data_IF_299709273234
#
_entry.id   IF_299709273234
#
_cell.length_a   1.000
_cell.length_b   1.000
_cell.length_c   1.000
_cell.angle_alpha   90.00
_cell.angle_beta   90.00
_cell.angle_gamma   90.00
#
_symmetry.space_group_name_H-M   'P 1'
#
loop_
_entity.id
_entity.type
_entity.pdbx_description
1 polymer ?
#
# COMPACT_ATOMS: atom_id res chain seq x y z
N UNK A 1 6.05 -27.82 -20.79
CA UNK A 1 4.61 -27.42 -20.51
C UNK A 1 4.49 -27.26 -18.74
N UNK A 2 4.65 -28.33 -18.16
CA UNK A 2 4.86 -28.35 -16.59
C UNK A 2 5.24 -27.20 -16.10
N UNK A 3 6.33 -26.48 -16.43
CA UNK A 3 7.60 -25.48 -16.06
C UNK A 3 6.50 -24.35 -16.06
N UNK A 4 5.93 -23.99 -17.24
CA UNK A 4 5.02 -22.67 -17.19
C UNK A 4 3.40 -22.81 -16.69
N UNK A 5 3.15 -24.11 -15.86
CA UNK A 5 1.63 -24.39 -15.39
C UNK A 5 2.06 -23.94 -13.99
N UNK A 6 3.49 -24.39 -13.53
CA UNK A 6 3.90 -23.86 -12.06
C UNK A 6 4.22 -23.24 -12.00
N UNK A 7 5.16 -22.27 -12.75
CA UNK A 7 4.88 -20.60 -12.56
C UNK A 7 3.99 -19.81 -12.88
N UNK A 8 2.71 -20.02 -13.37
CA UNK A 8 1.59 -19.43 -13.46
C UNK A 8 0.56 -19.40 -12.19
N UNK A 9 0.79 -20.94 -11.92
CA UNK A 9 0.31 -21.22 -10.35
C UNK A 9 0.86 -20.38 -9.05
N UNK A 10 2.41 -20.10 -9.23
CA UNK A 10 2.60 -19.36 -8.23
C UNK A 10 2.13 -17.86 -8.22
N UNK A 11 2.81 -17.60 -9.50
CA UNK A 11 2.05 -16.41 -9.58
C UNK A 11 0.58 -16.11 -8.85
N UNK A 12 -0.03 -16.52 -9.20
CA UNK A 12 -1.67 -16.92 -8.88
C UNK A 12 -2.42 -16.69 -7.47
N UNK A 13 -1.35 -17.39 -6.94
CA UNK A 13 -1.46 -17.66 -5.47
C UNK A 13 -0.37 -16.58 -4.82
N UNK A 14 0.57 -16.20 -5.08
CA UNK A 14 1.58 -15.63 -4.38
C UNK A 14 0.93 -13.59 -5.01
N UNK A 15 0.39 -13.55 -5.92
CA UNK A 15 -0.07 -12.06 -5.90
C UNK A 15 -1.58 -11.62 -5.01
N UNK A 16 -2.35 -12.54 -4.70
CA UNK A 16 -3.36 -11.77 -3.86
C UNK A 16 -2.46 -12.10 -2.39
N UNK A 17 -1.40 -13.04 -1.99
CA UNK A 17 -1.25 -13.06 -0.72
C UNK A 17 -1.09 -11.58 -0.31
N UNK A 18 0.42 -10.96 -1.49
CA UNK A 18 1.11 -9.85 -1.44
C UNK A 18 0.05 -8.73 -1.35
N UNK A 19 -0.93 -8.75 -2.19
CA UNK A 19 -1.46 -7.35 -2.22
C UNK A 19 -2.32 -7.54 -1.07
N UNK A 20 -2.90 -8.91 -0.15
CA UNK A 20 -3.31 -8.23 1.17
C UNK A 20 -2.78 -7.85 2.09
N UNK A 21 -1.38 -8.36 1.95
CA UNK A 21 -0.11 -7.86 3.04
C UNK A 21 -0.11 -6.62 3.20
N UNK A 22 0.02 -5.96 2.03
CA UNK A 22 0.12 -4.38 1.65
C UNK A 22 -1.10 -3.89 2.11
N UNK A 23 -2.44 -4.45 1.98
CA UNK A 23 -3.71 -3.49 2.52
C UNK A 23 -3.37 -3.67 4.13
N UNK A 24 -2.59 -4.53 4.76
CA UNK A 24 -3.17 -4.57 6.15
C UNK A 24 -1.58 -3.41 6.59
N UNK A 25 -0.61 -3.04 5.72
CA UNK A 25 0.17 -2.02 6.25
C UNK A 25 -0.89 -0.76 5.38
N UNK A 26 -1.45 -0.51 4.75
CA UNK A 26 -2.28 0.53 4.19
C UNK A 26 -3.57 1.13 5.19
N UNK A 27 -4.25 -0.12 5.66
CA UNK A 27 -5.99 0.22 6.78
C UNK A 27 -4.95 0.48 7.85
N UNK A 28 -4.05 -0.36 8.66
CA UNK A 28 -3.33 0.27 9.55
C UNK A 28 -2.71 1.85 9.82
N UNK A 29 -2.08 2.07 8.88
CA UNK A 29 -1.74 3.30 8.33
C UNK A 29 -2.92 4.60 8.62
N UNK A 30 -4.00 3.79 7.96
CA UNK A 30 -5.02 4.94 7.42
C UNK A 30 -5.81 4.77 9.35
N UNK A 31 -5.82 3.75 10.22
CA UNK A 31 -6.65 3.62 11.10
C UNK A 31 -5.94 4.43 12.32
N UNK A 32 -4.23 4.78 12.45
CA UNK A 32 -3.77 5.70 12.71
C UNK A 32 -3.51 6.95 12.81
N UNK A 33 -3.93 7.26 11.43
CA UNK A 33 -4.19 8.11 10.81
C UNK A 33 -3.09 8.57 10.68
N UNK A 34 -1.89 8.06 10.05
CA UNK A 34 -1.15 8.28 8.89
C UNK A 34 -1.37 8.30 7.79
N UNK A 35 -0.78 9.51 6.82
CA UNK A 35 -0.92 10.00 5.50
C UNK A 35 -0.17 8.78 4.93
N UNK A 36 -1.11 8.21 3.69
CA UNK A 36 -0.71 7.48 2.71
C UNK A 36 -0.39 7.98 1.32
N UNK A 37 0.49 7.74 0.96
CA UNK A 37 1.39 9.02 -0.36
C UNK A 37 1.06 7.66 -1.81
N UNK A 38 1.40 6.86 -1.70
CA UNK A 38 1.21 6.14 -2.56
C UNK A 38 1.26 4.36 -2.12
N UNK A 39 -0.12 3.48 -2.47
CA UNK A 39 -0.32 2.23 -2.89
C UNK A 39 0.36 1.75 -4.30
N UNK A 40 1.47 0.96 -4.34
CA UNK A 40 1.82 0.11 -5.75
C UNK A 40 1.56 -0.88 -5.40
N UNK A 41 0.76 -1.58 -6.54
CA UNK A 41 0.44 -3.14 -7.70
C UNK A 41 1.83 -3.31 -8.23
N UNK A 42 2.43 -4.34 -8.36
CA UNK A 42 4.17 -4.16 -8.55
C UNK A 42 5.05 -3.89 -8.58
N UNK A 43 6.08 -3.59 -8.53
CA UNK A 43 7.09 -2.69 -8.84
C UNK A 43 7.87 -2.24 -10.40
N UNK A 44 8.26 -0.96 -10.41
CA UNK A 44 8.71 -0.34 -11.13
C UNK A 44 9.11 -1.24 -12.38
N UNK A 45 9.02 -0.81 -13.74
CA UNK A 45 8.86 0.57 -14.12
C UNK A 45 6.90 1.18 -14.19
N UNK A 46 6.62 2.27 -13.88
CA UNK A 46 4.78 2.76 -13.44
C UNK A 46 4.52 2.27 -15.12
N UNK A 47 3.40 1.78 -15.11
CA UNK A 47 2.42 2.00 -16.30
C UNK A 47 1.53 2.77 -16.43
N UNK A 48 0.92 3.13 -15.32
CA UNK A 48 -0.48 3.82 -14.85
C UNK A 48 -0.59 3.93 -13.42
N UNK A 49 -1.34 5.49 -13.39
CA UNK A 49 -1.14 5.86 -11.98
C UNK A 49 -2.54 6.27 -11.61
N UNK A 50 -3.35 6.64 -10.53
CA UNK A 50 -4.62 6.84 -9.97
C UNK A 50 -4.33 8.45 -9.07
N UNK A 51 -5.18 9.54 -9.12
CA UNK A 51 -4.79 10.14 -8.00
C UNK A 51 -6.40 9.89 -7.33
N UNK A 52 -5.82 9.79 -6.00
CA UNK A 52 -7.27 9.73 -4.79
C UNK A 52 -7.35 10.56 -3.46
N UNK A 53 -7.46 10.39 -2.60
CA UNK A 53 -7.79 11.22 -1.35
C UNK A 53 -7.88 12.90 -1.57
N UNK A 54 -8.94 12.91 -2.28
CA UNK A 54 -9.18 14.66 -2.49
C UNK A 54 -9.05 15.66 -0.97
N UNK A 55 -8.54 16.60 -1.08
CA UNK A 55 -7.90 17.27 0.52
C UNK A 55 -7.98 18.67 0.01
N UNK A 56 -8.10 19.73 1.00
CA UNK A 56 -8.09 21.05 0.94
C UNK A 56 -6.67 21.53 1.66
N UNK A 57 -5.85 22.14 1.14
CA UNK A 57 -4.71 22.82 1.44
C UNK A 57 -4.78 24.20 1.37
N UNK A 58 -4.27 25.38 2.26
CA UNK A 58 -4.34 26.83 1.98
C UNK A 58 -2.84 27.57 2.05
N UNK A 59 -3.25 28.48 1.52
CA UNK A 59 -2.43 29.15 1.23
C UNK A 59 -2.20 30.56 1.38
N UNK A 60 -1.07 31.56 1.68
CA UNK A 60 -1.35 32.90 1.37
C UNK A 60 -1.16 33.58 0.24
N UNK A 61 -1.98 34.35 -0.15
CA UNK A 61 -2.28 34.85 -1.44
C UNK A 61 -1.16 35.90 -2.29
N UNK A 62 -0.21 36.23 -1.22
CA UNK A 62 0.86 37.34 -1.60
C UNK A 62 2.18 36.29 -1.53
N UNK A 63 2.27 34.91 -1.28
CA UNK A 63 3.32 34.09 -1.07
C UNK A 63 3.44 33.32 -2.28
N UNK A 64 2.37 33.24 -3.07
CA UNK A 64 2.35 31.95 -4.03
C UNK A 64 1.40 32.16 -5.42
N UNK A 65 1.84 31.96 -6.50
CA UNK A 65 1.20 31.90 -7.60
C UNK A 65 0.93 30.52 -8.11
N UNK A 66 -0.10 30.07 -8.19
CA UNK A 66 -0.30 28.38 -8.54
C UNK A 66 -1.37 29.00 -10.02
N UNK A 67 -1.64 30.11 -10.45
CA UNK A 67 -2.49 29.94 -11.34
C UNK A 67 -2.18 29.57 -12.89
N UNK A 68 -3.10 28.86 -13.54
CA UNK A 68 -2.33 27.71 -14.79
C UNK A 68 -1.89 26.39 -14.28
N UNK A 69 -1.63 26.17 -12.46
CA UNK A 69 -1.41 25.06 -12.41
C UNK A 69 -2.90 23.58 -12.05
N UNK A 70 -3.47 24.05 -12.53
CA UNK A 70 -5.13 22.76 -12.45
C UNK A 70 -4.24 21.90 -13.40
N UNK A 71 -4.74 20.68 -12.69
CA UNK A 71 -4.21 19.26 -13.33
C UNK A 71 -2.75 18.94 -13.61
N UNK A 72 -1.99 19.41 -12.76
CA UNK A 72 -0.89 19.42 -12.59
C UNK A 72 -0.23 18.91 -11.38
N UNK A 73 1.06 18.08 -11.67
CA UNK A 73 1.38 17.74 -10.10
C UNK A 73 2.40 19.02 -9.78
N UNK A 74 2.57 18.83 -8.59
CA UNK A 74 3.39 19.68 -7.62
C UNK A 74 4.04 18.71 -6.35
N UNK A 75 5.15 19.04 -6.13
CA UNK A 75 5.65 18.92 -4.85
C UNK A 75 5.15 20.34 -3.90
N UNK A 76 4.23 19.56 -2.34
CA UNK A 76 4.72 20.91 -2.08
C UNK A 76 5.00 20.32 -0.47
N UNK A 77 5.73 21.42 0.46
CA UNK A 77 5.56 21.42 1.59
C UNK A 77 4.89 21.90 2.71
N UNK A 78 4.42 21.08 3.35
CA UNK A 78 3.32 21.95 4.95
C UNK A 78 3.32 22.02 5.78
N UNK A 79 2.68 22.63 6.46
CA UNK A 79 2.57 22.95 7.98
C UNK A 79 1.20 23.00 8.66
N UNK A 80 0.59 23.18 9.75
CA UNK A 80 -0.60 22.44 10.30
C UNK A 80 -0.49 24.19 11.57
N UNK A 81 -1.16 25.08 11.23
CA UNK A 81 -2.01 25.88 11.84
C UNK A 81 -3.31 26.12 12.31
N UNK A 82 -3.74 26.26 13.42
CA UNK A 82 -5.46 26.16 13.63
C UNK A 82 -5.85 25.04 13.46
N UNK A 83 -5.35 23.97 12.86
CA UNK A 83 -6.66 22.70 12.33
C UNK A 83 -6.22 22.66 10.69
N UNK A 84 -5.87 23.70 10.79
CA UNK A 84 -5.43 24.00 8.89
C UNK A 84 -4.09 23.86 8.55
N UNK A 85 -4.15 22.72 7.18
CA UNK A 85 -2.94 22.99 6.46
C UNK A 85 -2.66 23.87 5.79
N UNK A 86 -1.47 24.54 5.78
CA UNK A 86 -0.61 25.51 4.92
C UNK A 86 0.21 25.11 3.91
N UNK A 87 0.20 25.56 2.88
CA UNK A 87 1.68 25.23 2.31
C UNK A 87 2.18 26.40 2.64
N UNK A 88 3.71 25.30 3.13
CA UNK A 88 5.29 26.67 3.19
C UNK A 88 5.90 26.44 1.96
N UNK A 89 5.97 26.02 0.79
CA UNK A 89 6.76 25.85 0.02
C UNK A 89 6.41 24.61 -1.06
N UNK A 90 6.34 25.10 -2.47
CA UNK A 90 6.21 24.32 -3.52
C UNK A 90 7.29 24.41 -4.42
N UNK A 91 7.29 23.38 -5.52
CA UNK A 91 8.08 23.01 -6.56
C UNK A 91 7.02 22.48 -7.18
N UNK A 92 7.63 22.92 -8.55
CA UNK A 92 6.86 21.71 -10.08
C UNK A 92 8.19 20.49 -10.36
N UNK A 93 9.12 20.53 -9.34
CA UNK A 93 9.91 19.88 -10.29
C UNK A 93 10.93 19.17 -8.58
N UNK A 94 10.81 17.68 -8.32
CA UNK A 94 11.64 17.12 -7.40
C UNK A 94 13.09 17.66 -7.01
N UNK A 95 13.59 18.28 -8.03
CA UNK A 95 15.16 18.25 -7.96
C UNK A 95 15.36 19.69 -7.85
N UNK A 96 14.33 20.26 -7.28
CA UNK A 96 14.40 22.13 -6.75
C UNK A 96 14.57 21.42 -5.42
N UNK A 97 15.29 22.00 -4.30
CA UNK A 97 15.91 22.24 -3.61
C UNK A 97 14.94 22.73 -2.34
N UNK A 98 14.12 21.85 -1.88
CA UNK A 98 13.48 22.34 -0.44
C UNK A 98 13.91 22.38 0.65
N UNK A 99 14.05 23.59 1.59
CA UNK A 99 14.41 23.97 3.11
C UNK A 99 14.54 22.54 3.16
N UNK A 100 15.61 22.23 3.70
CA UNK A 100 16.47 20.84 4.22
C UNK A 100 15.57 20.36 5.49
N UNK A 101 14.88 20.82 6.02
CA UNK A 101 13.52 20.68 7.06
C UNK A 101 12.20 20.45 7.13
N UNK A 102 11.97 20.61 5.78
CA UNK A 102 10.61 20.37 5.42
C UNK A 102 10.23 19.28 4.58
N UNK A 103 9.19 18.25 4.96
CA UNK A 103 9.25 17.13 4.02
C UNK A 103 8.39 17.49 3.31
N UNK A 104 8.66 16.81 1.73
CA UNK A 104 7.74 17.15 0.66
C UNK A 104 7.22 15.88 0.26
N UNK A 105 6.08 16.09 -0.19
CA UNK A 105 5.07 14.91 -1.02
C UNK A 105 4.49 15.79 -2.38
N UNK A 106 4.63 14.65 -3.00
CA UNK A 106 3.42 14.51 -4.55
C UNK A 106 1.98 15.11 -4.58
N UNK A 107 1.77 16.10 -4.89
CA UNK A 107 0.13 16.53 -4.62
C UNK A 107 -0.03 16.43 -6.52
N UNK A 108 -1.36 16.55 -6.52
CA UNK A 108 -1.66 16.96 -7.85
C UNK A 108 -3.34 17.55 -7.27
N UNK A 109 -2.95 18.71 -8.32
CA UNK A 109 -4.09 19.39 -8.03
C UNK A 109 -5.16 19.55 -8.43
N UNK A 110 -6.80 19.13 -8.47
CA UNK A 110 -7.49 19.54 -8.64
C UNK A 110 -8.17 21.06 -9.52
N UNK A 111 -8.19 21.68 -8.03
CA UNK A 111 -8.96 22.83 -8.66
C UNK A 111 -8.12 24.12 -7.48
N UNK A 112 -8.21 25.16 -7.97
CA UNK A 112 -7.70 26.41 -7.34
C UNK A 112 -8.75 27.07 -6.90
N UNK A 113 -8.70 27.49 -5.68
CA UNK A 113 -9.30 29.07 -4.95
C UNK A 113 -8.51 30.13 -4.46
N UNK A 114 -9.55 31.01 -4.09
CA UNK A 114 -8.45 32.21 -3.67
C UNK A 114 -7.32 32.18 -3.06
N UNK A 115 -7.72 31.09 -1.48
CA UNK A 115 -7.15 31.52 -0.75
C UNK A 115 -6.70 29.32 -0.48
N UNK A 116 -6.98 28.58 -1.09
CA UNK A 116 -6.91 27.26 -1.08
C UNK A 116 -6.69 26.42 -2.18
N UNK A 117 -5.58 25.37 -2.01
CA UNK A 117 -6.07 24.17 -3.29
C UNK A 117 -6.97 23.32 -3.09
N UNK A 118 -7.46 22.57 -3.80
CA UNK A 118 -7.80 21.31 -4.05
C UNK A 118 -7.23 20.17 -4.70
N UNK A 119 -6.64 19.54 -3.69
CA UNK A 119 -5.70 18.67 -4.08
C UNK A 119 -6.34 17.06 -3.91
N UNK A 120 -5.03 16.26 -4.48
CA UNK A 120 -5.42 15.07 -4.26
C UNK A 120 -3.89 14.53 -3.88
N UNK A 121 -4.08 13.60 -3.00
CA UNK A 121 -2.49 13.76 -2.25
C UNK A 121 -2.11 12.24 -2.46
N UNK A 122 -2.95 11.27 -2.69
CA UNK A 122 -2.89 9.72 -2.61
C UNK A 122 -2.66 9.31 -4.18
N UNK A 123 -1.34 8.33 -4.22
CA UNK A 123 -1.34 7.60 -5.94
C UNK A 123 -1.84 6.23 -5.45
N UNK A 124 -2.49 5.83 -6.37
CA UNK A 124 -2.91 4.29 -7.03
C UNK A 124 -1.87 4.18 -8.08
N UNK A 125 -0.59 2.94 -7.78
CA UNK A 125 0.55 3.01 -8.90
C UNK A 125 -0.05 1.62 -9.61
N UNK A 126 0.08 1.22 -10.74
CA UNK A 126 -0.11 -0.14 -11.33
C UNK A 126 1.30 -0.05 -11.84
N UNK A 127 2.27 -1.08 -11.44
CA UNK A 127 3.59 -1.30 -12.29
C UNK A 127 3.88 -2.74 -13.46
N UNK A 128 4.89 -2.49 -14.04
CA UNK A 128 4.98 -3.93 -14.63
C UNK A 128 5.10 -5.02 -14.16
N UNK A 129 5.88 -5.08 -13.05
CA UNK A 129 6.30 -6.23 -12.92
C UNK A 129 5.56 -6.44 -11.40
N UNK A 130 4.54 -7.91 -11.56
CA UNK A 130 3.57 -8.33 -10.90
C UNK A 130 3.80 -8.80 -9.91
N UNK A 131 4.96 -9.02 -9.26
CA UNK A 131 6.09 -9.58 -8.26
C UNK A 131 5.92 -8.99 -6.89
N UNK A 132 4.66 -8.24 -6.74
CA UNK A 132 4.95 -7.52 -5.32
C UNK A 132 3.69 -6.50 -5.24
N UNK A 133 3.96 -5.58 -4.08
CA UNK A 133 3.28 -4.28 -4.04
C UNK A 133 4.16 -3.52 -2.73
N UNK A 134 3.69 -2.18 -2.59
CA UNK A 134 4.10 -1.19 -1.46
C UNK A 134 3.02 -0.52 -1.42
N UNK A 135 3.64 0.11 0.28
CA UNK A 135 2.50 1.20 0.69
C UNK A 135 3.58 2.37 1.41
N UNK A 136 3.95 3.17 0.98
CA UNK A 136 4.57 4.06 1.03
C UNK A 136 3.67 5.59 2.16
N UNK A 137 3.58 5.21 3.57
CA UNK A 137 3.53 6.22 4.61
C UNK A 137 4.45 7.57 4.17
N UNK A 138 3.70 8.97 4.75
CA UNK A 138 3.88 9.54 4.56
C UNK A 138 5.00 10.42 6.48
N UNK A 139 6.02 10.94 5.82
CA UNK A 139 7.14 11.07 7.00
C UNK A 139 7.83 9.55 7.66
N UNK A 140 8.35 9.04 7.53
CA UNK A 140 9.15 7.84 8.10
C UNK A 140 10.51 8.27 8.89
N UNK A 141 11.09 9.35 8.35
CA UNK A 141 12.51 9.75 8.69
C UNK A 141 11.67 11.30 8.85
N UNK A 142 12.01 11.30 10.78
CA UNK A 142 12.27 12.45 11.29
C UNK A 142 11.39 13.66 11.00
N UNK A 143 9.99 13.47 10.68
CA UNK A 143 8.99 14.36 10.52
C UNK A 143 8.20 14.85 11.62
N UNK A 144 7.93 16.48 11.65
CA UNK A 144 7.06 17.17 12.76
C UNK A 144 5.46 16.88 12.55
N UNK A 145 4.93 16.58 11.44
CA UNK A 145 4.13 16.92 10.65
C UNK A 145 3.02 15.72 11.77
N UNK A 146 2.20 16.30 12.00
CA UNK A 146 0.88 15.34 12.89
C UNK A 146 0.54 13.93 11.69
N UNK A 147 0.35 14.18 10.68
CA UNK A 147 0.46 12.93 9.67
C UNK A 147 1.12 11.69 9.23
N UNK A 148 2.15 11.96 9.64
CA UNK A 148 3.43 11.66 9.74
C UNK A 148 3.56 9.81 10.73
N UNK A 149 4.46 8.83 9.91
CA UNK A 149 4.62 7.60 10.91
C UNK A 149 5.46 8.27 11.61
N UNK A 150 6.78 8.94 11.83
CA UNK A 150 7.72 9.59 12.94
C UNK A 150 6.95 9.35 14.23
N UNK A 151 5.71 10.44 14.21
CA UNK A 151 5.43 11.53 15.06
C UNK A 151 4.36 10.18 15.74
N UNK A 152 3.97 9.04 15.57
CA UNK A 152 3.05 8.34 15.86
C UNK A 152 3.82 7.63 17.18
N UNK A 153 3.01 6.71 18.21
CA UNK A 153 3.62 6.45 19.70
C UNK A 153 4.53 5.27 18.62
N UNK A 154 5.49 4.66 19.63
CA UNK A 154 6.06 3.38 19.01
C UNK A 154 5.11 1.84 19.07
N UNK A 155 3.92 1.62 19.71
CA UNK A 155 3.29 0.82 19.29
C UNK A 155 2.55 0.75 18.33
N UNK A 156 1.48 1.87 17.92
CA UNK A 156 1.03 2.56 16.25
C UNK A 156 1.70 2.11 15.54
N UNK A 157 3.30 2.41 15.88
CA UNK A 157 4.56 2.38 14.52
C UNK A 157 5.02 0.97 14.75
N UNK A 158 4.39 -0.37 15.51
CA UNK A 158 4.63 -1.39 15.47
C UNK A 158 3.62 -2.15 15.14
N UNK A 159 2.37 -1.65 15.61
CA UNK A 159 1.14 -2.07 14.67
C UNK A 159 1.48 -2.35 12.94
N UNK A 160 1.42 -0.65 13.12
CA UNK A 160 1.41 -0.93 11.31
C UNK A 160 2.30 -1.95 10.67
N UNK A 161 4.07 -1.55 10.76
CA UNK A 161 4.96 -2.46 10.32
C UNK A 161 4.54 -4.09 10.12
N UNK A 162 3.82 -4.77 11.39
CA UNK A 162 3.72 -6.00 11.66
C UNK A 162 1.91 -6.29 11.06
N UNK A 163 1.22 -5.70 10.35
CA UNK A 163 -0.23 -5.73 10.04
C UNK A 163 0.06 -5.91 8.84
N UNK A 164 0.66 -6.20 7.88
CA UNK A 164 1.14 -7.19 6.49
C UNK A 164 1.00 -8.80 6.81
N UNK A 165 2.12 -8.57 7.73
CA UNK A 165 2.53 -10.10 8.33
C UNK A 165 1.32 -10.78 9.06
N UNK A 166 0.59 -10.19 10.06
CA UNK A 166 -0.68 -10.48 11.09
C UNK A 166 -2.01 -10.79 9.86
N UNK A 167 -2.24 -10.15 8.84
CA UNK A 167 -3.17 -10.40 7.16
C UNK A 167 -2.67 -11.88 6.86
N UNK A 168 -1.47 -12.03 6.86
CA UNK A 168 -1.31 -13.42 6.03
C UNK A 168 -1.39 -14.57 6.88
N UNK A 169 -0.67 -14.12 8.10
CA UNK A 169 -1.30 -15.18 9.55
C UNK A 169 -2.36 -15.94 9.66
N UNK A 170 -3.83 -14.80 9.71
CA UNK A 170 -5.00 -15.24 9.72
C UNK A 170 -5.71 -15.73 8.29
N UNK A 171 -5.15 -15.08 7.20
CA UNK A 171 -6.07 -15.65 5.97
C UNK A 171 -6.07 -17.24 5.93
N UNK A 172 -5.10 -17.98 6.15
CA UNK A 172 -5.35 -19.54 6.25
C UNK A 172 -5.90 -19.77 7.30
N UNK A 173 -6.60 -19.49 8.32
CA UNK A 173 -7.92 -19.87 9.21
C UNK A 173 -8.73 -19.14 8.64
N UNK A 174 -9.27 -18.64 7.66
CA UNK A 174 -10.11 -17.97 7.10
C UNK A 174 -10.58 -18.83 5.91
N UNK A 175 -9.66 -19.40 5.27
CA UNK A 175 -9.62 -19.66 3.66
C UNK A 175 -9.87 -21.46 4.23
N UNK A 176 -9.27 -21.77 5.49
CA UNK A 176 -9.97 -22.97 5.93
C UNK A 176 -11.30 -22.94 6.41
N UNK A 177 -11.85 -22.01 7.19
CA UNK A 177 -13.06 -21.99 7.82
C UNK A 177 -13.95 -22.23 6.52
N UNK A 178 -13.99 -21.96 5.66
CA UNK A 178 -14.73 -21.64 4.50
C UNK A 178 -14.76 -22.58 3.38
N UNK A 179 -13.28 -23.01 3.18
CA UNK A 179 -13.03 -24.11 2.78
C UNK A 179 -13.93 -25.59 3.14
N UNK A 180 -13.99 -25.32 4.58
CA UNK A 180 -14.78 -26.46 5.67
C UNK A 180 -16.54 -26.44 5.46
N UNK A 181 -17.36 -25.40 4.91
CA UNK A 181 -18.45 -25.17 4.77
C UNK A 181 -18.58 -25.70 3.48
N UNK A 182 -17.02 -26.38 2.20
CA UNK A 182 -17.89 -26.28 0.99
C UNK A 182 -17.40 -27.43 0.91
N UNK A 183 -16.90 -28.32 1.63
CA UNK A 183 -16.31 -29.66 2.21
C UNK A 183 -17.56 -30.78 2.78
N UNK A 184 -18.60 -31.04 1.84
CA UNK A 184 -19.99 -32.23 2.42
C UNK A 184 -19.39 -33.21 2.88
N UNK A 185 -19.23 -33.54 1.67
CA UNK A 185 -17.90 -35.27 2.22
C UNK A 185 -17.10 -35.57 1.68
N UNK A 186 -16.65 -36.50 2.71
CA UNK A 186 -15.23 -36.97 2.92
C UNK A 186 -15.24 -38.04 1.87
N UNK A 187 -14.59 -38.20 0.36
CA UNK A 187 -14.98 -39.34 -0.17
C UNK A 187 -14.12 -40.56 0.54
N UNK A 188 -15.25 -41.60 0.92
CA UNK A 188 -14.75 -43.36 1.68
C UNK A 188 -14.21 -43.52 0.37
N UNK A 189 -13.20 -43.06 0.01
CA UNK A 189 -12.00 -44.03 -1.24
C UNK A 189 -11.87 -44.89 -0.64
N UNK A 190 -11.58 -46.66 -0.70
CA UNK A 190 -10.86 -47.28 -0.12
C UNK A 190 -9.84 -46.62 -0.08
N UNK A 191 -8.58 -47.58 0.23
CA UNK A 191 -7.92 -47.29 0.63
C UNK A 191 -6.87 -47.95 -0.58
N UNK A 192 -6.88 -48.19 -1.28
CA UNK A 192 -6.51 -48.69 -2.48
C UNK A 192 -4.65 -48.72 -2.59
N UNK A 193 -4.13 -50.38 -1.95
CA UNK A 193 -2.61 -49.95 -2.32
C UNK A 193 -2.48 -49.80 -3.61
N UNK A 194 -1.66 -48.82 -4.03
CA UNK A 194 -1.38 -49.58 -5.28
C UNK A 194 0.13 -49.97 -5.66
N UNK A 195 1.21 -50.13 -4.84
CA UNK A 195 2.55 -51.17 -4.89
C UNK A 195 2.62 -50.96 -3.79
N UNK A 196 3.29 -52.49 -3.43
CA UNK A 196 4.08 -52.89 -2.25
C UNK A 196 5.85 -53.21 -2.52
N UNK A 197 6.62 -52.63 -2.20
CA UNK A 197 7.92 -52.79 -1.71
C UNK A 197 8.46 -54.02 -1.56
N UNK A 198 9.34 -54.95 -2.47
CA UNK A 198 9.80 -56.24 -2.45
C UNK A 198 10.21 -56.76 -1.08
N UNK A 199 10.31 -56.07 -0.25
CA UNK A 199 11.17 -56.12 1.36
C UNK A 199 9.97 -55.67 2.11
N UNK A 200 8.56 -55.13 1.90
CA UNK A 200 8.01 -55.19 2.89
C UNK A 200 7.44 -56.26 3.73
N UNK A 201 7.33 -55.79 5.29
CA UNK A 201 6.29 -56.87 5.94
C UNK A 201 5.28 -56.96 5.60
N UNK A 202 4.42 -55.98 4.78
CA UNK A 202 3.10 -55.79 3.96
C UNK A 202 2.97 -57.03 3.13
N UNK A 203 4.38 -57.49 2.43
CA UNK A 203 3.54 -58.78 1.47
C UNK A 203 3.72 -59.87 1.89
N UNK A 204 3.89 -60.15 3.12
CA UNK A 204 3.38 -61.33 3.62
C UNK A 204 2.59 -61.40 4.51
N UNK A 205 1.47 -60.70 4.70
CA UNK A 205 0.48 -60.25 5.53
C UNK A 205 -0.84 -60.45 4.53
#
# INVERSE_FOLDING_TARGET
MTAIYSILSFILILLPLVILHEFGHYFSAKFFKIKVLEFGFGFPPKLFSYWSSRKRIYFEKNNFDFNGLEGKKIFVATHFDNNKEFVSEFFMNNKESFSSKTENYEVKIDEIKNDSLVIRDMQWSFNLLPLGGFVRPFGEDNSNHPDSFYVKNAFQRFIVLVAGVLINLILPFFLFFFSSLFITEVDKSDLIILDISKNSPALNA
#
